data_IF_371343111738
#
_entry.id   IF_371343111738
#
_cell.length_a   1.000
_cell.length_b   1.000
_cell.length_c   1.000
_cell.angle_alpha   90.00
_cell.angle_beta   90.00
_cell.angle_gamma   90.00
#
_symmetry.space_group_name_H-M   'P 1'
#
loop_
_entity.id
_entity.type
_entity.pdbx_description
1 polymer ?
#
# COMPACT_ATOMS: atom_id res chain seq x y z
N UNK A 1 48.67 7.57 13.78
CA UNK A 1 47.45 6.37 13.35
C UNK A 1 46.34 6.84 14.02
N UNK A 2 45.24 7.27 13.14
CA UNK A 2 43.52 7.51 13.18
C UNK A 2 43.31 6.00 13.18
N UNK A 3 43.18 5.55 14.40
CA UNK A 3 42.00 4.74 15.19
C UNK A 3 40.77 4.94 14.92
N UNK A 4 39.99 4.11 13.13
CA UNK A 4 39.04 4.50 13.13
C UNK A 4 37.95 3.89 14.23
N UNK A 5 37.15 4.68 14.84
CA UNK A 5 35.89 3.77 15.20
C UNK A 5 34.80 3.39 13.96
N UNK A 6 34.78 2.01 13.68
CA UNK A 6 33.95 1.03 13.42
C UNK A 6 32.86 1.11 14.22
N UNK A 7 32.27 2.07 13.90
CA UNK A 7 30.67 1.64 14.87
C UNK A 7 30.37 0.51 14.07
N UNK A 8 29.51 -0.67 14.84
CA UNK A 8 28.94 -1.70 13.95
C UNK A 8 27.77 -1.29 14.11
N UNK A 9 27.73 -1.23 12.72
CA UNK A 9 26.27 -1.00 12.38
C UNK A 9 26.00 -1.98 11.82
N UNK A 10 24.60 -2.65 12.50
CA UNK A 10 23.83 -4.02 12.54
C UNK A 10 23.18 -4.05 10.69
N UNK A 11 24.48 -4.58 10.31
CA UNK A 11 24.52 -5.04 8.85
C UNK A 11 22.65 -5.72 8.38
N UNK A 12 21.51 -4.26 8.31
CA UNK A 12 20.01 -5.04 7.65
C UNK A 12 20.17 -5.48 6.34
N UNK A 13 20.97 -4.72 5.29
CA UNK A 13 20.67 -4.69 3.78
C UNK A 13 21.70 -5.84 3.57
N UNK A 14 21.00 -6.64 2.65
CA UNK A 14 21.48 -7.71 2.17
C UNK A 14 23.12 -7.94 1.80
N UNK A 15 22.64 -6.66 0.49
CA UNK A 15 23.51 -6.04 -0.05
C UNK A 15 25.49 -5.71 0.40
N UNK A 16 25.02 -5.03 1.66
CA UNK A 16 25.91 -4.59 2.54
C UNK A 16 26.99 -6.14 3.06
N UNK A 17 25.68 -7.05 3.73
CA UNK A 17 26.52 -8.14 3.90
C UNK A 17 27.16 -8.90 3.06
N UNK A 18 26.66 -8.88 1.71
CA UNK A 18 27.21 -9.66 0.68
C UNK A 18 28.90 -9.05 0.02
N UNK A 19 28.97 -7.68 0.02
CA UNK A 19 29.76 -6.85 0.54
C UNK A 19 31.23 -6.88 0.78
N UNK A 20 30.86 -8.13 2.24
CA UNK A 20 31.85 -8.44 3.24
C UNK A 20 32.11 -9.99 3.14
N UNK A 21 31.82 -10.10 1.95
CA UNK A 21 32.33 -11.42 1.50
C UNK A 21 33.39 -11.39 0.91
N UNK A 22 34.69 -12.26 1.06
CA UNK A 22 36.00 -11.94 0.53
C UNK A 22 36.35 -13.06 -0.30
N UNK A 23 35.07 -14.03 -0.73
CA UNK A 23 35.42 -15.00 -1.97
C UNK A 23 34.74 -14.38 -2.80
N UNK A 24 34.66 -14.73 -4.46
CA UNK A 24 33.97 -14.32 -5.49
C UNK A 24 32.95 -15.51 -5.65
N UNK A 25 33.17 -16.77 -5.42
CA UNK A 25 32.16 -17.69 -6.01
C UNK A 25 30.95 -17.44 -4.79
N UNK A 26 31.39 -17.41 -3.87
CA UNK A 26 29.81 -16.61 -2.35
C UNK A 26 29.30 -15.92 -2.92
N UNK A 27 30.15 -14.50 -3.77
CA UNK A 27 29.24 -13.63 -3.70
C UNK A 27 28.63 -13.46 -4.98
N UNK A 28 29.19 -14.51 -6.41
CA UNK A 28 28.25 -14.63 -7.42
C UNK A 28 26.97 -15.54 -7.11
N UNK A 29 27.15 -16.54 -6.32
CA UNK A 29 25.90 -17.33 -5.94
C UNK A 29 25.20 -16.57 -4.62
N UNK A 30 25.54 -15.56 -3.67
CA UNK A 30 24.39 -14.86 -3.13
C UNK A 30 23.72 -13.81 -3.88
N UNK A 31 24.39 -13.12 -5.00
CA UNK A 31 23.58 -12.02 -5.79
C UNK A 31 22.92 -12.59 -6.52
N UNK A 32 23.45 -13.56 -7.22
CA UNK A 32 22.07 -14.80 -8.00
C UNK A 32 20.60 -15.20 -7.29
N UNK A 33 21.10 -15.48 -5.45
CA UNK A 33 20.15 -15.60 -4.91
C UNK A 33 19.17 -14.38 -4.27
N UNK A 34 19.61 -13.13 -4.19
CA UNK A 34 18.76 -11.67 -4.16
C UNK A 34 18.29 -11.97 -5.22
N UNK A 35 18.86 -11.73 -6.68
CA UNK A 35 18.12 -11.37 -7.70
C UNK A 35 16.63 -12.47 -7.60
N UNK A 36 16.89 -14.03 -8.04
CA UNK A 36 15.78 -14.79 -7.94
C UNK A 36 14.86 -14.77 -6.84
N UNK A 37 14.72 -14.44 -5.62
CA UNK A 37 14.32 -13.78 -4.39
C UNK A 37 13.71 -12.75 -4.55
N UNK A 38 13.90 -11.50 -5.22
CA UNK A 38 13.61 -10.38 -5.52
C UNK A 38 13.03 -10.33 -5.93
N UNK A 39 13.02 -11.31 -7.96
CA UNK A 39 11.92 -10.94 -8.57
C UNK A 39 10.64 -12.32 -8.22
N UNK A 40 11.07 -13.27 -7.95
CA UNK A 40 9.88 -13.98 -7.08
C UNK A 40 8.84 -13.03 -6.27
N UNK A 41 9.51 -12.39 -4.94
CA UNK A 41 8.65 -11.66 -4.29
C UNK A 41 7.80 -10.00 -4.93
N UNK A 42 8.67 -9.92 -5.93
CA UNK A 42 8.10 -8.81 -6.65
C UNK A 42 6.68 -9.51 -7.65
N UNK A 43 6.98 -10.58 -8.19
CA UNK A 43 5.99 -11.17 -8.91
C UNK A 43 4.70 -11.38 -7.99
N UNK A 44 5.01 -12.29 -6.98
CA UNK A 44 3.54 -12.26 -6.21
C UNK A 44 3.30 -11.05 -5.17
N UNK A 45 4.14 -10.24 -5.10
CA UNK A 45 3.54 -9.06 -4.10
C UNK A 45 2.69 -7.81 -5.03
N UNK A 46 3.37 -7.56 -6.12
CA UNK A 46 3.24 -6.36 -7.47
C UNK A 46 2.55 -6.98 -8.19
N UNK A 47 3.08 -7.83 -9.26
CA UNK A 47 2.82 -8.40 -10.39
C UNK A 47 1.11 -9.20 -10.63
N UNK A 48 0.86 -9.99 -9.68
CA UNK A 48 -0.01 -10.74 -9.80
C UNK A 48 -1.31 -10.10 -9.44
N UNK A 49 -1.31 -9.00 -8.15
CA UNK A 49 -2.62 -8.54 -7.54
C UNK A 49 -2.72 -7.10 -8.52
N UNK A 50 -1.24 -7.06 -9.28
CA UNK A 50 -2.01 -5.60 -10.13
C UNK A 50 -3.01 -6.22 -11.42
N UNK A 51 -2.28 -7.33 -11.95
CA UNK A 51 -2.75 -8.00 -12.89
C UNK A 51 -4.36 -8.17 -12.57
N UNK A 52 -4.58 -8.93 -11.44
CA UNK A 52 -6.12 -9.31 -10.88
C UNK A 52 -6.73 -7.96 -10.65
N UNK A 53 -6.45 -6.71 -10.58
CA UNK A 53 -7.08 -5.80 -10.67
C UNK A 53 -7.82 -5.11 -11.68
N UNK A 54 -6.12 -5.37 -12.64
CA UNK A 54 -7.07 -4.95 -13.78
C UNK A 54 -8.22 -5.85 -14.25
N UNK A 55 -7.38 -7.58 -14.37
CA UNK A 55 -9.06 -8.14 -15.20
C UNK A 55 -10.33 -7.93 -14.39
N UNK A 56 -10.26 -7.40 -13.33
CA UNK A 56 -11.52 -7.57 -12.30
C UNK A 56 -12.39 -6.37 -12.64
N UNK A 57 -11.70 -4.79 -13.04
CA UNK A 57 -11.60 -3.30 -13.65
C UNK A 57 -12.01 -3.90 -14.83
N UNK A 58 -11.81 -4.65 -15.64
CA UNK A 58 -12.74 -4.49 -17.47
C UNK A 58 -12.56 -6.11 -17.52
N UNK A 59 -13.33 -6.81 -16.95
CA UNK A 59 -13.32 -7.82 -17.50
C UNK A 59 -13.81 -8.33 -18.60
N UNK A 60 -14.38 -7.91 -19.28
CA UNK A 60 -15.03 -8.01 -20.65
C UNK A 60 -13.74 -7.55 -22.09
N UNK A 61 -12.98 -7.13 -21.42
CA UNK A 61 -12.28 -6.06 -22.49
C UNK A 61 -10.40 -6.73 -22.14
N UNK A 62 -10.15 -7.59 -20.87
CA UNK A 62 -8.30 -7.44 -20.92
C UNK A 62 -8.61 -9.22 -20.41
N UNK A 63 -7.97 -9.28 -20.85
CA UNK A 63 -7.56 -10.94 -20.37
C UNK A 63 -6.33 -11.34 -19.64
N UNK A 64 -5.69 -12.38 -19.03
CA UNK A 64 -4.35 -12.60 -18.40
C UNK A 64 -3.46 -11.87 -19.04
N UNK A 65 -3.40 -12.47 -20.65
CA UNK A 65 -2.33 -12.10 -21.49
C UNK A 65 -1.87 -10.24 -21.61
N UNK A 66 -3.38 -9.99 -21.79
CA UNK A 66 -3.27 -8.35 -22.22
C UNK A 66 -3.31 -7.71 -20.91
N UNK A 67 -3.34 -7.98 -19.58
CA UNK A 67 -3.15 -7.55 -18.34
C UNK A 67 -1.90 -7.56 -17.91
N UNK A 68 -1.35 -8.32 -18.47
CA UNK A 68 0.22 -8.53 -17.97
C UNK A 68 0.66 -7.74 -18.78
N UNK A 69 1.02 -7.40 -19.92
CA UNK A 69 1.62 -6.71 -21.12
C UNK A 69 1.34 -5.44 -20.88
N UNK A 70 -0.05 -4.61 -20.16
CA UNK A 70 0.17 -3.56 -19.84
C UNK A 70 0.59 -3.20 -18.35
N UNK A 71 0.16 -3.63 -18.00
CA UNK A 71 1.41 -3.81 -16.33
C UNK A 71 2.91 -3.33 -16.78
N UNK A 72 3.28 -4.37 -17.17
CA UNK A 72 4.84 -4.49 -17.76
C UNK A 72 5.34 -3.10 -18.63
N UNK A 73 4.22 -2.84 -19.71
CA UNK A 73 4.41 -1.33 -20.47
C UNK A 73 4.62 -0.51 -19.11
N UNK A 74 3.50 -0.01 -18.35
CA UNK A 74 3.44 0.57 -17.46
C UNK A 74 4.47 0.62 -16.23
N UNK A 75 4.70 -0.32 -15.49
CA UNK A 75 6.26 -0.64 -15.02
C UNK A 75 7.18 0.20 -15.57
N UNK A 76 7.61 -0.13 -16.94
CA UNK A 76 8.72 0.66 -17.30
C UNK A 76 8.59 1.81 -17.52
N UNK A 77 7.60 2.25 -18.10
CA UNK A 77 7.01 3.65 -18.12
C UNK A 77 7.56 4.56 -16.97
N UNK A 78 6.48 3.93 -15.46
CA UNK A 78 7.20 4.45 -14.47
C UNK A 78 8.47 4.54 -13.35
N UNK A 79 8.91 3.46 -14.28
CA UNK A 79 10.31 3.21 -13.56
C UNK A 79 11.43 3.92 -14.34
N UNK A 80 11.12 4.62 -15.71
CA UNK A 80 12.10 5.75 -16.37
C UNK A 80 12.18 6.81 -15.93
N UNK A 81 10.92 7.14 -15.55
CA UNK A 81 10.48 8.55 -14.97
C UNK A 81 10.79 8.40 -13.18
N UNK A 82 10.19 7.53 -12.64
CA UNK A 82 10.67 7.45 -11.46
C UNK A 82 12.12 7.24 -10.32
N UNK A 83 13.03 7.08 -11.63
CA UNK A 83 14.71 6.77 -10.83
C UNK A 83 14.88 8.44 -11.06
N UNK A 84 14.31 9.01 -11.52
CA UNK A 84 14.48 10.44 -11.20
C UNK A 84 14.32 11.40 -10.20
N UNK A 85 13.07 11.02 -9.72
CA UNK A 85 12.57 11.39 -8.88
C UNK A 85 12.91 10.85 -6.94
N UNK A 86 13.18 9.34 -7.05
CA UNK A 86 13.89 8.51 -5.82
C UNK A 86 14.97 8.67 -5.37
N UNK A 87 15.54 9.85 -5.99
CA UNK A 87 16.95 10.31 -5.55
C UNK A 87 16.86 11.57 -5.21
N UNK A 88 15.41 12.37 -4.86
CA UNK A 88 15.00 13.48 -4.32
C UNK A 88 14.83 12.69 -2.34
N UNK A 89 14.52 13.76 -1.65
CA UNK A 89 13.94 13.27 -0.27
C UNK A 89 12.87 13.24 -0.07
N UNK A 90 12.18 14.39 -1.32
CA UNK A 90 10.49 14.59 -1.32
C UNK A 90 9.56 13.32 -1.37
N UNK A 91 10.82 12.10 -2.36
CA UNK A 91 10.27 10.62 -2.44
C UNK A 91 9.63 9.87 -1.83
N UNK A 92 9.99 10.09 -0.49
CA UNK A 92 9.90 9.57 0.84
C UNK A 92 8.46 10.30 1.28
N UNK A 93 8.25 11.40 1.30
CA UNK A 93 7.28 12.40 1.67
C UNK A 93 5.71 11.98 0.92
N UNK A 94 5.95 11.51 -0.39
CA UNK A 94 4.65 11.34 -1.05
C UNK A 94 4.17 9.52 -0.77
N UNK A 95 5.45 8.61 -0.79
CA UNK A 95 4.95 7.26 -0.32
C UNK A 95 4.10 7.22 0.83
N UNK A 96 4.93 8.25 2.27
CA UNK A 96 4.16 8.05 3.47
C UNK A 96 2.29 8.73 3.01
N UNK A 97 2.87 10.04 2.33
CA UNK A 97 1.28 10.14 2.21
C UNK A 97 0.82 9.62 1.48
N UNK A 98 0.91 8.19 0.52
CA UNK A 98 -0.04 7.69 0.09
C UNK A 98 -0.28 6.62 0.85
N UNK A 99 0.60 5.71 1.72
CA UNK A 99 0.72 5.33 3.02
C UNK A 99 -0.64 5.44 3.78
N UNK A 100 -0.33 6.92 3.94
CA UNK A 100 -1.46 7.42 5.27
C UNK A 100 -2.70 7.16 4.50
N UNK A 101 -3.18 6.78 3.63
CA UNK A 101 -4.61 6.49 3.03
C UNK A 101 -5.20 5.05 3.84
N UNK A 102 -3.98 3.97 4.01
CA UNK A 102 -4.45 3.11 4.29
C UNK A 102 -5.25 2.55 5.95
N UNK A 103 -4.61 3.62 6.60
CA UNK A 103 -5.12 3.86 8.09
C UNK A 103 -7.01 3.95 7.97
N UNK A 104 -7.03 5.07 6.98
CA UNK A 104 -8.54 5.54 6.97
C UNK A 104 -9.42 4.58 6.35
N UNK A 105 -8.86 4.15 5.52
CA UNK A 105 -9.74 2.83 4.54
C UNK A 105 -10.14 1.40 5.78
N UNK A 106 -8.77 0.83 6.65
CA UNK A 106 -8.94 -0.15 7.97
C UNK A 106 -10.29 0.21 8.83
N UNK A 107 -9.79 1.68 9.19
CA UNK A 107 -11.04 1.86 10.03
C UNK A 107 -12.09 2.03 9.87
N UNK A 108 -13.05 2.25 8.34
CA UNK A 108 -14.01 2.45 7.84
C UNK A 108 -14.23 0.59 7.50
N UNK A 109 -12.97 -0.15 6.74
CA UNK A 109 -13.81 -1.49 7.18
C UNK A 109 -14.34 -2.31 8.51
N UNK A 110 -13.37 -1.82 9.55
CA UNK A 110 -13.68 -2.00 10.66
C UNK A 110 -15.18 -1.78 11.58
N UNK A 111 -15.17 -0.79 11.18
CA UNK A 111 -16.16 0.09 11.48
C UNK A 111 -17.47 -0.68 10.67
N UNK A 112 -17.53 -0.58 9.55
CA UNK A 112 -18.97 -1.14 9.05
C UNK A 112 -19.07 -3.09 9.24
N UNK A 113 -17.87 -3.11 9.28
CA UNK A 113 -17.64 -4.77 9.49
C UNK A 113 -18.62 -5.22 11.00
N UNK A 114 -17.86 -4.46 12.01
CA UNK A 114 -18.14 -4.61 13.19
C UNK A 114 -19.45 -4.11 14.07
N UNK A 115 -19.58 -3.15 13.38
CA UNK A 115 -20.80 -2.29 14.14
C UNK A 115 -22.12 -2.29 13.33
N UNK A 116 -21.88 -1.96 12.15
CA UNK A 116 -22.73 -1.56 10.82
C UNK A 116 -23.67 -2.93 10.84
N UNK A 117 -22.79 -3.58 9.83
CA UNK A 117 -23.72 -5.55 9.34
C UNK A 117 -22.99 -6.12 10.55
N UNK A 118 -22.92 -5.98 11.98
CA UNK A 118 -22.93 -6.86 12.84
C UNK A 118 -22.08 -8.46 13.00
N UNK A 119 -20.74 -8.28 11.79
CA UNK A 119 -20.75 -9.60 11.25
C UNK A 119 -21.08 -10.35 10.54
N UNK A 120 -22.00 -9.96 10.12
CA UNK A 120 -22.98 -10.41 9.49
C UNK A 120 -23.13 -10.21 7.94
N UNK A 121 -22.85 -10.73 6.78
CA UNK A 121 -22.72 -10.37 5.42
C UNK A 121 -23.12 -11.35 4.52
N UNK A 122 -24.06 -10.78 3.71
CA UNK A 122 -24.80 -11.71 2.73
C UNK A 122 -23.57 -11.99 1.21
N UNK A 123 -22.92 -12.95 1.08
CA UNK A 123 -22.38 -13.46 0.09
C UNK A 123 -23.03 -12.98 -1.32
N UNK A 124 -23.83 -13.51 -1.53
CA UNK A 124 -25.10 -13.29 -2.48
C UNK A 124 -25.23 -12.20 -2.90
N UNK A 125 -25.47 -11.31 -2.66
CA UNK A 125 -25.71 -9.79 -2.74
C UNK A 125 -24.36 -9.02 -2.44
N UNK A 126 -23.50 -9.45 -1.81
CA UNK A 126 -21.82 -8.62 -2.15
C UNK A 126 -21.64 -9.32 -3.48
N UNK A 127 -21.91 -10.25 -4.20
CA UNK A 127 -21.40 -10.21 -5.28
C UNK A 127 -22.08 -10.23 -6.65
N UNK A 128 -23.73 -9.97 -6.62
CA UNK A 128 -24.73 -9.85 -7.51
C UNK A 128 -25.86 -9.11 -6.79
N UNK A 129 -25.19 -7.66 -6.67
CA UNK A 129 -25.65 -6.46 -5.72
C UNK A 129 -27.14 -6.78 -6.95
N UNK A 130 -28.53 -6.61 -6.61
CA UNK A 130 -30.01 -6.93 -6.74
C UNK A 130 -30.41 -4.95 -6.68
N UNK A 131 -31.11 -4.24 -7.37
CA UNK A 131 -31.21 -2.36 -7.59
C UNK A 131 -31.75 -2.79 -5.99
N UNK A 132 -32.67 -3.38 -5.34
CA UNK A 132 -32.85 -3.07 -4.00
C UNK A 132 -32.25 -3.96 -2.81
N UNK A 133 -30.96 -4.24 -2.95
CA UNK A 133 -29.77 -4.39 -2.02
C UNK A 133 -29.40 -3.37 -1.10
N UNK A 134 -28.92 -3.92 -0.08
CA UNK A 134 -28.27 -2.96 0.74
C UNK A 134 -26.67 -2.48 0.38
N UNK A 135 -26.22 -3.19 -0.67
CA UNK A 135 -24.71 -3.32 -1.01
C UNK A 135 -24.73 -2.31 -2.24
N UNK A 136 -25.94 -1.89 -3.13
CA UNK A 136 -25.98 -1.35 -3.71
C UNK A 136 -25.82 0.33 -3.70
N UNK A 137 -25.97 0.57 -2.33
CA UNK A 137 -25.94 1.95 -1.87
C UNK A 137 -26.14 3.06 -2.89
N UNK A 138 -25.55 4.14 -3.49
CA UNK A 138 -25.69 5.48 -4.09
C UNK A 138 -25.25 5.19 -5.33
N UNK A 139 -25.90 4.32 -6.46
CA UNK A 139 -25.33 3.84 -7.43
C UNK A 139 -24.08 2.80 -7.42
N UNK A 140 -24.11 2.29 -6.38
CA UNK A 140 -22.55 1.37 -5.95
C UNK A 140 -21.44 2.14 -5.13
N UNK A 141 -21.72 3.63 -4.87
CA UNK A 141 -20.49 4.23 -4.08
C UNK A 141 -21.28 4.10 -2.27
N UNK A 142 -20.68 4.02 -1.39
CA UNK A 142 -20.68 4.33 -0.46
C UNK A 142 -20.20 4.92 0.15
N UNK A 143 -20.84 6.59 0.05
CA UNK A 143 -20.54 8.00 0.20
C UNK A 143 -20.49 8.17 1.44
N UNK A 144 -20.71 7.66 2.58
CA UNK A 144 -20.50 7.59 3.72
C UNK A 144 -19.17 7.34 4.17
N UNK A 145 -18.67 6.18 4.00
CA UNK A 145 -17.53 5.44 3.61
C UNK A 145 -16.49 6.61 3.22
N UNK A 146 -17.07 7.06 1.89
CA UNK A 146 -15.69 7.39 0.96
C UNK A 146 -15.25 8.89 2.32
N UNK A 147 -16.30 9.70 2.52
CA UNK A 147 -16.40 11.11 3.52
C UNK A 147 -15.73 10.65 4.57
N UNK A 148 -15.36 9.38 5.43
CA UNK A 148 -14.85 9.16 6.59
C UNK A 148 -13.71 8.94 6.73
N UNK A 149 -13.21 8.05 5.02
CA UNK A 149 -11.58 7.75 4.47
C UNK A 149 -11.38 9.25 4.41
N UNK A 150 -11.98 10.16 3.89
CA UNK A 150 -11.36 11.42 3.25
C UNK A 150 -11.03 12.06 4.41
N UNK A 151 -11.51 12.07 5.37
CA UNK A 151 -11.40 13.32 6.81
C UNK A 151 -10.68 12.62 7.66
N UNK A 152 -10.36 11.45 7.60
CA UNK A 152 -9.35 10.20 8.76
C UNK A 152 -8.27 10.96 7.81
N UNK A 153 -7.61 10.71 6.32
CA UNK A 153 -6.93 10.98 5.80
C UNK A 153 -6.01 12.16 5.75
N UNK A 154 -6.80 13.27 5.87
CA UNK A 154 -6.29 14.83 6.17
C UNK A 154 -5.61 14.65 7.41
N UNK A 155 -6.47 13.67 8.45
CA UNK A 155 -5.49 14.13 9.97
C UNK A 155 -4.72 13.17 10.04
N UNK A 156 -4.39 11.90 8.84
CA UNK A 156 -3.60 11.05 8.86
C UNK A 156 -2.03 12.15 8.31
N UNK A 157 -2.51 12.22 7.17
CA UNK A 157 -1.51 13.33 6.36
C UNK A 157 -1.10 14.34 6.73
N UNK A 158 -1.66 14.98 7.56
CA UNK A 158 -1.23 16.07 8.63
C UNK A 158 -0.07 15.69 9.01
N UNK A 159 0.37 14.48 9.88
CA UNK A 159 1.07 14.39 10.40
C UNK A 159 2.54 14.17 10.10
N UNK A 160 2.39 14.06 8.73
CA UNK A 160 3.26 14.19 7.62
C UNK A 160 3.84 15.67 6.94
N UNK A 161 2.80 16.53 6.33
CA UNK A 161 2.92 17.52 6.07
C UNK A 161 2.87 18.71 7.19
N UNK A 162 2.88 18.52 8.40
CA UNK A 162 3.11 19.96 9.38
C UNK A 162 4.15 19.01 10.30
N UNK A 163 5.15 19.97 10.03
CA UNK A 163 6.88 19.81 10.84
C UNK A 163 6.22 19.56 12.42
N UNK A 164 4.79 20.52 12.87
CA UNK A 164 4.54 20.19 14.60
C UNK A 164 3.97 18.87 14.89
N UNK A 165 3.68 18.53 14.13
CA UNK A 165 3.15 16.67 13.78
C UNK A 165 4.09 15.80 13.70
N UNK A 166 5.33 16.29 13.24
CA UNK A 166 6.25 15.06 13.08
C UNK A 166 6.09 14.20 14.23
N UNK A 167 6.54 14.34 15.31
CA UNK A 167 6.40 13.32 16.20
C UNK A 167 5.76 12.51 16.37
N UNK A 168 4.31 12.59 15.76
CA UNK A 168 3.05 11.76 15.46
C UNK A 168 3.01 11.00 14.23
N UNK A 169 4.08 11.38 13.33
CA UNK A 169 4.21 10.28 12.54
C UNK A 169 4.35 8.67 11.92
N UNK A 170 5.03 8.30 13.19
CA UNK A 170 4.75 7.11 13.46
C UNK A 170 3.79 6.48 13.82
N UNK A 171 2.33 7.31 14.46
CA UNK A 171 1.21 6.82 14.77
C UNK A 171 0.17 7.22 13.58
N UNK A 172 0.61 8.22 12.22
CA UNK A 172 -0.44 8.93 11.35
C UNK A 172 -1.08 7.60 10.73
N UNK A 173 -1.07 6.47 10.41
CA UNK A 173 -1.67 5.49 10.24
C UNK A 173 -2.92 5.15 11.52
N UNK A 174 -2.49 4.82 12.79
CA UNK A 174 -3.95 4.94 13.68
C UNK A 174 -4.33 6.18 14.05
N UNK A 175 -3.78 7.16 13.72
CA UNK A 175 -4.46 8.65 14.18
C UNK A 175 -5.93 8.36 12.65
N UNK A 176 -5.59 7.81 11.59
CA UNK A 176 -6.01 8.12 10.77
C UNK A 176 -7.26 6.85 10.70
N UNK A 177 -6.91 5.94 10.96
CA UNK A 177 -7.99 4.59 11.15
C UNK A 177 -8.83 5.10 12.64
N UNK A 178 -8.43 5.90 13.52
CA UNK A 178 -9.50 5.95 14.68
C UNK A 178 -10.25 7.10 14.18
N UNK A 179 -10.14 8.05 13.40
CA UNK A 179 -10.71 9.12 13.18
C UNK A 179 -11.56 8.83 12.04
N UNK A 180 -11.82 8.03 10.92
CA UNK A 180 -11.90 7.64 10.31
C UNK A 180 -13.03 6.43 10.96
N UNK A 181 -13.26 5.46 11.63
CA UNK A 181 -14.07 5.10 11.82
C UNK A 181 -15.13 5.96 13.02
N UNK A 182 -14.51 6.54 13.49
CA UNK A 182 -15.56 7.63 14.28
C UNK A 182 -16.55 7.73 13.41
N UNK A 183 -15.94 8.64 12.62
CA UNK A 183 -16.45 9.45 11.68
C UNK A 183 -17.84 8.62 11.13
N UNK A 184 -17.46 7.60 10.57
CA UNK A 184 -18.19 6.69 9.62
C UNK A 184 -19.47 6.13 11.28
N UNK A 185 -19.01 5.78 12.20
CA UNK A 185 -20.01 5.56 12.67
C UNK A 185 -20.96 6.75 12.94
N UNK A 186 -20.51 7.98 13.15
CA UNK A 186 -20.99 9.24 13.58
C UNK A 186 -22.41 9.17 12.16
N UNK A 187 -21.80 9.08 10.74
CA UNK A 187 -22.98 9.21 9.59
C UNK A 187 -23.32 7.98 9.27
N UNK A 188 -23.40 6.93 10.27
CA UNK A 188 -24.52 6.05 10.19
C UNK A 188 -25.32 5.65 10.80
N UNK A 189 -25.35 6.77 11.63
CA UNK A 189 -26.56 6.59 12.63
C UNK A 189 -27.31 7.47 12.07
#
# INVERSE_FOLDING_TARGET
AQKSITVDRLLTNPNDIIGKINNIHLTIFSLIFIIISSASTNLIANYIPSQNILINFLPNSINLIRSGIIIIILALLISTFWLSILSQPVSLSIFDTLASFLGPIFGVIIADYYFVQNKKINHKELFYPEETTKYLYSSGWNLKALYSVIIGFVFSASTIWSVNLLKLQTFGWLIGALVAYIVYLLLKK
#
